data_IF_366817900018
#
_entry.id   IF_366817900018
#
_cell.length_a   1.000
_cell.length_b   1.000
_cell.length_c   1.000
_cell.angle_alpha   90.00
_cell.angle_beta   90.00
_cell.angle_gamma   90.00
#
_symmetry.space_group_name_H-M   'P 1'
#
loop_
_entity.id
_entity.type
_entity.pdbx_description
1 polymer ?
#
# COMPACT_ATOMS: atom_id res chain seq x y z
N UNK A 1 1.34 -25.67 19.02
CA UNK A 1 0.40 -25.81 20.27
C UNK A 1 0.65 -26.35 21.51
N UNK A 2 0.40 -26.01 22.41
CA UNK A 2 0.91 -27.23 23.67
C UNK A 2 -0.29 -27.60 24.62
N UNK A 3 0.19 -28.95 25.31
CA UNK A 3 -1.16 -29.06 25.92
C UNK A 3 -1.31 -28.54 27.07
N UNK A 4 -0.87 -27.75 27.74
CA UNK A 4 -1.45 -27.08 28.26
C UNK A 4 -2.60 -26.02 27.64
N UNK A 5 -2.58 -25.31 26.17
CA UNK A 5 -3.46 -24.64 25.34
C UNK A 5 -4.62 -25.18 25.23
N UNK A 6 -5.36 -26.46 25.79
CA UNK A 6 -6.15 -27.58 25.25
C UNK A 6 -6.68 -27.41 26.80
N UNK A 7 -6.11 -27.44 27.51
CA UNK A 7 -6.00 -27.46 29.48
C UNK A 7 -6.44 -26.31 29.54
N UNK A 8 -6.54 -25.61 29.50
CA UNK A 8 -7.23 -23.99 29.50
C UNK A 8 -8.25 -24.40 29.78
N UNK A 9 -9.20 -24.70 30.57
CA UNK A 9 -11.19 -24.63 30.85
C UNK A 9 -11.23 -23.26 30.76
N UNK A 10 -10.69 -22.58 29.76
CA UNK A 10 -11.75 -20.90 29.47
C UNK A 10 -12.94 -21.11 28.82
N UNK A 11 -13.93 -20.47 29.57
CA UNK A 11 -15.20 -20.49 29.01
C UNK A 11 -15.00 -19.55 27.70
N UNK A 12 -15.30 -19.79 26.64
CA UNK A 12 -15.62 -18.85 25.22
C UNK A 12 -16.20 -17.24 26.02
N UNK A 13 -15.37 -16.42 25.76
CA UNK A 13 -15.94 -14.81 25.95
C UNK A 13 -17.42 -14.46 25.94
N UNK A 14 -18.07 -14.16 26.99
CA UNK A 14 -19.30 -14.54 27.36
C UNK A 14 -20.26 -15.16 27.20
N UNK A 15 -19.91 -16.01 26.72
CA UNK A 15 -20.47 -17.89 26.89
C UNK A 15 -20.72 -18.45 28.08
N UNK A 16 -21.54 -19.52 28.70
CA UNK A 16 -21.43 -20.51 29.48
C UNK A 16 -20.76 -22.03 28.92
N UNK A 17 -20.29 -21.49 27.82
CA UNK A 17 -19.89 -23.34 27.48
C UNK A 17 -18.80 -23.20 27.41
N UNK A 18 -18.29 -24.26 27.30
CA UNK A 18 -16.81 -24.84 27.56
C UNK A 18 -16.07 -24.62 26.13
N UNK A 19 -14.77 -23.96 25.79
CA UNK A 19 -14.43 -24.26 24.61
C UNK A 19 -13.82 -25.44 24.16
N UNK A 20 -13.97 -25.52 22.99
CA UNK A 20 -13.54 -26.87 22.12
C UNK A 20 -12.34 -26.70 21.24
N UNK A 21 -11.92 -28.17 21.57
CA UNK A 21 -10.67 -27.66 20.86
C UNK A 21 -10.51 -27.62 18.98
N UNK A 22 -11.72 -27.68 18.69
CA UNK A 22 -12.08 -27.16 17.47
C UNK A 22 -12.30 -25.36 17.36
N UNK A 23 -12.82 -24.92 18.27
CA UNK A 23 -13.16 -23.28 18.79
C UNK A 23 -11.70 -22.84 19.03
N UNK A 24 -10.66 -23.42 19.52
CA UNK A 24 -9.16 -23.32 19.55
C UNK A 24 -8.62 -22.97 18.23
N UNK A 25 -8.60 -24.03 17.81
CA UNK A 25 -8.06 -24.53 15.90
C UNK A 25 -8.67 -23.30 15.11
N UNK A 26 -9.79 -23.19 15.38
CA UNK A 26 -10.68 -21.82 14.42
C UNK A 26 -9.91 -20.69 14.71
N UNK A 27 -10.03 -20.74 15.89
CA UNK A 27 -9.10 -19.22 16.27
C UNK A 27 -7.49 -18.81 15.70
N UNK A 28 -7.13 -19.95 16.22
CA UNK A 28 -5.76 -19.70 15.68
C UNK A 28 -5.40 -19.56 14.42
N UNK A 29 -6.33 -20.20 13.20
CA UNK A 29 -6.72 -20.10 11.68
C UNK A 29 -6.80 -18.77 11.39
N UNK A 30 -8.11 -18.14 12.00
CA UNK A 30 -8.29 -16.70 11.90
C UNK A 30 -7.14 -15.71 12.13
N UNK A 31 -6.01 -16.18 13.74
CA UNK A 31 -4.97 -15.52 13.60
C UNK A 31 -4.20 -15.32 12.64
N UNK A 32 -3.73 -16.88 11.90
CA UNK A 32 -2.64 -16.64 10.78
C UNK A 32 -3.20 -16.22 10.11
N UNK A 33 -4.18 -16.10 9.68
CA UNK A 33 -5.19 -15.73 8.15
C UNK A 33 -4.83 -13.53 8.48
N UNK A 34 -5.21 -13.18 9.69
CA UNK A 34 -4.92 -12.08 9.63
C UNK A 34 -3.52 -11.82 9.78
N UNK A 35 -2.57 -12.40 10.14
CA UNK A 35 -0.84 -11.88 10.30
C UNK A 35 -0.80 -12.30 9.24
N UNK A 36 -0.82 -13.26 8.03
CA UNK A 36 -0.95 -13.55 6.94
C UNK A 36 -1.00 -12.29 6.10
N UNK A 37 -2.30 -11.78 5.91
CA UNK A 37 -2.90 -10.29 5.36
C UNK A 37 -2.10 -9.06 5.66
N UNK A 38 -1.47 -9.27 7.07
CA UNK A 38 -0.75 -7.99 7.27
C UNK A 38 0.43 -7.78 6.74
N UNK A 39 0.93 -8.78 6.94
CA UNK A 39 2.32 -9.34 5.64
C UNK A 39 2.27 -9.21 4.62
N UNK A 40 1.63 -9.97 3.86
CA UNK A 40 0.84 -9.25 2.50
C UNK A 40 1.03 -7.86 2.24
N UNK A 41 0.01 -7.11 2.75
CA UNK A 41 0.10 -5.79 2.98
C UNK A 41 1.12 -4.73 2.99
N UNK A 42 2.10 -5.12 3.91
CA UNK A 42 3.27 -4.55 4.19
C UNK A 42 4.61 -4.90 3.15
N UNK A 43 4.56 -6.27 2.33
CA UNK A 43 5.49 -6.41 1.25
C UNK A 43 4.38 -5.58 0.34
N UNK A 44 3.39 -5.34 0.03
CA UNK A 44 2.67 -4.89 -1.09
C UNK A 44 3.09 -3.10 -0.85
N UNK A 45 3.31 -2.84 0.57
CA UNK A 45 3.69 -1.42 0.89
C UNK A 45 5.15 -1.28 0.45
N UNK A 46 6.22 -2.04 0.76
CA UNK A 46 7.47 -1.91 0.23
C UNK A 46 7.80 -2.35 -1.24
N UNK A 47 7.03 -3.21 -2.12
CA UNK A 47 6.86 -2.88 -3.75
C UNK A 47 6.76 -1.85 -4.26
N UNK A 48 5.41 -0.88 -3.83
CA UNK A 48 5.09 -0.16 -4.23
C UNK A 48 5.71 1.24 -3.90
N UNK A 49 6.51 0.97 -2.36
CA UNK A 49 7.16 2.46 -2.22
C UNK A 49 8.55 2.92 -2.01
N UNK A 50 9.27 1.34 -2.23
CA UNK A 50 10.34 1.53 -2.38
C UNK A 50 11.09 1.20 -3.45
N UNK A 51 10.12 -0.08 -4.24
CA UNK A 51 10.26 -1.06 -5.45
C UNK A 51 11.22 -2.14 -4.54
N UNK A 52 11.11 -2.46 -3.25
CA UNK A 52 11.55 -3.70 -3.22
C UNK A 52 10.48 -4.99 -2.51
N UNK A 53 11.48 -5.95 -2.30
CA UNK A 53 10.50 -6.50 -1.80
C UNK A 53 11.43 -7.31 -0.67
N UNK A 54 11.17 -7.72 0.64
CA UNK A 54 11.65 -8.27 1.81
C UNK A 54 11.77 -9.86 1.78
N UNK A 55 12.31 -10.65 1.24
CA UNK A 55 11.93 -11.87 1.71
C UNK A 55 13.15 -12.36 2.91
N UNK A 56 12.95 -12.36 3.94
CA UNK A 56 14.07 -13.13 4.73
C UNK A 56 14.43 -14.43 4.84
N UNK A 57 13.28 -14.97 4.62
CA UNK A 57 13.19 -16.44 4.88
C UNK A 57 13.57 -17.22 3.37
N UNK A 58 14.64 -16.47 2.36
CA UNK A 58 15.30 -17.01 1.10
C UNK A 58 16.21 -16.70 1.34
N UNK A 59 17.27 -18.38 0.85
CA UNK A 59 18.91 -18.03 1.27
C UNK A 59 18.98 -17.80 0.12
N UNK A 60 18.89 -17.07 -1.14
CA UNK A 60 20.09 -16.92 -1.61
C UNK A 60 19.86 -15.36 -2.53
N UNK A 61 18.57 -14.53 -1.37
CA UNK A 61 18.48 -12.99 -1.64
C UNK A 61 17.58 -12.58 -0.84
N UNK A 62 17.71 -11.81 0.30
CA UNK A 62 16.57 -11.55 1.13
C UNK A 62 16.35 -10.61 0.99
N UNK A 63 16.76 -9.77 -0.40
CA UNK A 63 15.97 -8.83 -0.29
C UNK A 63 15.92 -8.55 -2.51
N UNK A 64 14.65 -8.54 -2.72
CA UNK A 64 14.51 -8.49 -4.17
C UNK A 64 14.28 -7.10 -4.71
N UNK A 65 15.41 -6.64 -5.02
CA UNK A 65 15.16 -5.21 -5.71
C UNK A 65 15.03 -5.49 -7.04
N UNK A 66 13.54 -4.37 -6.74
CA UNK A 66 13.03 -4.64 -8.94
C UNK A 66 13.90 -3.57 -9.89
N UNK A 67 15.01 -2.49 -9.57
CA UNK A 67 15.84 -2.09 -9.99
C UNK A 67 16.93 -3.20 -10.62
N UNK A 68 17.54 -4.07 -10.13
CA UNK A 68 18.43 -4.63 -10.16
C UNK A 68 17.98 -6.11 -10.74
N UNK A 69 16.71 -6.70 -10.68
CA UNK A 69 16.14 -8.30 -11.13
C UNK A 69 15.38 -7.64 -12.22
N UNK A 70 14.54 -6.58 -12.51
CA UNK A 70 13.62 -6.42 -13.79
C UNK A 70 13.60 -5.26 -14.59
N UNK A 71 15.14 -4.58 -14.47
CA UNK A 71 15.58 -3.32 -15.13
C UNK A 71 14.21 -2.20 -15.29
N UNK A 72 14.07 -2.09 -14.09
CA UNK A 72 12.74 -1.15 -13.54
C UNK A 72 12.82 -0.37 -12.11
N UNK A 73 14.14 0.65 -12.41
CA UNK A 73 14.43 1.46 -11.66
C UNK A 73 12.73 2.68 -11.41
N UNK A 74 13.14 2.79 -10.25
CA UNK A 74 11.93 3.94 -9.51
C UNK A 74 12.38 5.60 -10.48
N UNK A 75 11.23 5.78 -10.79
CA UNK A 75 11.54 7.44 -11.40
C UNK A 75 12.10 8.73 -9.74
N UNK A 76 12.77 9.19 -9.76
CA UNK A 76 12.92 10.34 -8.77
C UNK A 76 13.12 11.38 -9.61
N UNK A 77 12.65 12.60 -8.93
CA UNK A 77 12.92 13.66 -8.80
C UNK A 77 12.82 15.31 -7.79
N UNK A 78 12.83 16.16 -7.67
CA UNK A 78 13.34 16.58 -6.78
C UNK A 78 12.60 18.00 -7.22
N UNK A 79 11.64 18.90 -6.43
CA UNK A 79 10.77 20.14 -6.44
C UNK A 79 11.12 20.66 -5.72
N UNK A 80 11.68 22.18 -5.70
CA UNK A 80 11.83 22.95 -4.75
C UNK A 80 10.69 23.48 -4.50
N UNK A 81 10.02 23.63 -3.50
CA UNK A 81 8.61 24.19 -3.09
C UNK A 81 8.96 25.17 -1.90
N UNK A 82 9.79 25.84 -1.68
CA UNK A 82 10.60 26.97 -0.74
C UNK A 82 10.45 28.13 -1.79
N UNK A 83 10.59 27.93 -3.22
CA UNK A 83 10.60 28.98 -4.25
C UNK A 83 9.39 29.05 -4.39
N UNK A 84 8.99 30.99 -3.92
CA UNK A 84 7.62 30.95 -5.07
C UNK A 84 7.90 31.52 -6.42
N UNK A 85 8.56 31.87 -6.61
CA UNK A 85 8.99 31.68 -8.30
C UNK A 85 8.50 30.37 -9.16
N UNK A 86 8.62 29.17 -8.62
CA UNK A 86 8.62 28.00 -8.90
C UNK A 86 6.93 27.86 -9.11
N UNK A 87 6.66 27.52 -10.62
CA UNK A 87 4.95 27.17 -10.74
C UNK A 87 5.32 25.47 -10.24
N UNK A 88 4.79 25.00 -9.09
CA UNK A 88 4.33 23.81 -8.86
C UNK A 88 3.25 22.86 -9.59
N UNK A 89 2.42 23.23 -10.08
CA UNK A 89 1.53 22.97 -11.16
C UNK A 89 2.09 22.43 -12.50
N UNK A 90 3.16 23.33 -13.18
CA UNK A 90 4.04 23.04 -14.23
C UNK A 90 4.71 21.80 -14.26
N UNK A 91 5.35 21.84 -12.87
CA UNK A 91 5.82 20.82 -12.56
C UNK A 91 5.35 19.53 -12.16
N UNK A 92 4.47 19.37 -11.69
CA UNK A 92 3.43 18.57 -11.57
C UNK A 92 2.90 17.92 -12.78
N UNK A 93 2.35 18.72 -13.73
CA UNK A 93 2.61 18.34 -15.46
C UNK A 93 3.40 18.01 -15.84
N UNK A 94 4.70 18.06 -15.41
CA UNK A 94 6.28 18.03 -16.06
C UNK A 94 6.10 15.98 -15.65
N UNK A 95 5.65 16.01 -14.37
CA UNK A 95 5.86 14.45 -13.56
C UNK A 95 4.67 13.48 -14.18
N UNK A 96 3.59 14.07 -15.00
CA UNK A 96 2.51 13.50 -15.58
C UNK A 96 2.99 12.85 -16.70
N UNK A 97 3.69 14.01 -17.70
CA UNK A 97 4.55 13.55 -18.74
C UNK A 97 5.35 12.78 -18.52
N UNK A 98 6.45 12.45 -17.83
CA UNK A 98 7.12 11.55 -17.51
C UNK A 98 6.11 9.87 -17.10
N UNK A 99 5.54 10.31 -16.65
CA UNK A 99 5.07 8.54 -16.10
C UNK A 99 3.86 8.01 -17.56
N UNK A 100 3.33 9.39 -18.12
CA UNK A 100 2.67 8.81 -19.03
C UNK A 100 4.06 8.12 -20.28
N UNK A 101 5.33 8.89 -20.40
CA UNK A 101 6.02 7.91 -20.94
C UNK A 101 6.31 6.64 -20.53
N UNK A 102 6.86 6.48 -19.30
CA UNK A 102 7.30 5.22 -18.79
C UNK A 102 6.04 4.42 -18.83
N UNK A 103 4.75 4.32 -18.81
CA UNK A 103 3.62 3.86 -18.74
C UNK A 103 3.16 3.12 -20.40
N UNK A 104 4.18 3.32 -21.25
CA UNK A 104 4.44 2.82 -22.86
C UNK A 104 3.08 2.29 -23.08
N UNK A 105 2.58 2.95 -24.16
CA UNK A 105 1.03 2.67 -24.46
C UNK A 105 -0.56 2.27 -23.29
N UNK A 106 0.18 2.18 -21.82
CA UNK A 106 -0.86 1.63 -20.82
C UNK A 106 -1.55 3.27 -20.33
N UNK A 107 -1.24 4.58 -21.01
CA UNK A 107 -1.67 5.44 -20.33
C UNK A 107 -3.25 5.59 -20.67
N UNK A 108 -3.45 5.10 -21.37
CA UNK A 108 -5.37 5.26 -21.82
C UNK A 108 -5.79 4.47 -20.63
N UNK A 109 -5.02 3.32 -20.09
CA UNK A 109 -5.94 2.74 -18.59
C UNK A 109 -5.95 3.24 -17.46
N UNK A 110 -4.63 4.48 -17.75
CA UNK A 110 -4.74 5.14 -16.19
C UNK A 110 -5.35 5.82 -15.65
N UNK A 111 -6.60 5.84 -15.02
CA UNK A 111 -7.27 6.38 -14.22
C UNK A 111 -7.12 7.70 -13.84
N UNK A 112 -6.26 7.85 -12.82
CA UNK A 112 -5.75 9.00 -12.10
C UNK A 112 -4.29 8.48 -11.28
N UNK A 113 -3.48 9.38 -11.00
CA UNK A 113 -2.60 9.48 -10.75
C UNK A 113 -2.61 10.47 -9.19
N UNK A 114 -2.61 8.96 -8.15
CA UNK A 114 -2.16 9.44 -6.71
C UNK A 114 -1.29 9.50 -6.05
N UNK A 115 -0.65 10.47 -5.32
CA UNK A 115 0.26 11.31 -4.77
C UNK A 115 0.18 10.74 -3.39
N UNK A 116 1.10 10.01 -2.89
CA UNK A 116 1.08 10.08 -1.52
C UNK A 116 2.30 10.51 -0.86
N UNK A 117 1.86 11.94 0.35
CA UNK A 117 2.70 13.28 0.60
C UNK A 117 3.04 12.71 1.86
N UNK A 118 4.11 12.72 2.54
CA UNK A 118 4.57 13.36 3.93
C UNK A 118 4.04 14.64 3.93
N UNK A 119 3.99 14.75 5.54
CA UNK A 119 2.93 15.76 6.36
C UNK A 119 3.70 17.39 6.03
N UNK A 120 4.88 17.05 5.53
CA UNK A 120 5.71 18.41 5.65
C UNK A 120 5.46 18.72 4.47
N UNK A 121 5.66 17.59 2.96
CA UNK A 121 5.63 17.82 1.53
C UNK A 121 4.05 18.49 1.20
N UNK A 122 2.86 18.13 1.69
CA UNK A 122 1.96 18.00 1.40
C UNK A 122 1.47 19.40 2.09
N UNK A 123 1.81 20.09 3.50
CA UNK A 123 1.66 21.56 3.77
C UNK A 123 2.26 22.00 3.25
N UNK A 124 3.21 22.13 2.43
CA UNK A 124 4.46 23.29 1.83
C UNK A 124 3.40 23.21 0.26
N UNK A 125 3.21 22.06 -0.40
CA UNK A 125 2.50 22.24 -1.68
C UNK A 125 1.19 22.91 -1.29
N UNK A 126 0.30 22.68 -0.45
CA UNK A 126 -0.84 23.12 -0.45
C UNK A 126 -0.96 25.04 -0.05
N UNK A 127 0.01 25.26 0.71
CA UNK A 127 0.60 26.77 0.99
C UNK A 127 1.38 27.23 0.33
N UNK A 128 1.89 26.92 -1.22
CA UNK A 128 2.19 27.49 -1.96
C UNK A 128 1.94 28.19 -2.73
N UNK A 129 2.43 29.53 -3.35
CA UNK A 129 1.89 30.25 -3.73
C UNK A 129 1.17 30.43 -5.53
N UNK A 130 1.74 29.50 -6.17
CA UNK A 130 0.87 29.07 -7.20
C UNK A 130 -0.37 28.53 -7.04
N UNK A 131 -0.09 27.34 -6.00
CA UNK A 131 -1.11 26.59 -5.92
C UNK A 131 -2.45 27.47 -4.97
N UNK A 132 -2.29 28.54 -4.15
CA UNK A 132 -3.37 29.93 -3.58
C UNK A 132 -3.58 30.50 -4.61
N UNK A 133 -2.50 31.05 -5.71
CA UNK A 133 -3.46 31.63 -7.26
C UNK A 133 -4.69 30.91 -7.48
N UNK A 134 -4.16 29.82 -8.18
CA UNK A 134 -4.75 28.55 -9.11
C UNK A 134 -6.10 28.66 -8.62
N UNK A 135 -6.08 28.33 -6.87
CA UNK A 135 -7.72 28.12 -6.46
C UNK A 135 -8.53 29.64 -6.12
N UNK A 136 -7.65 30.83 -5.99
CA UNK A 136 -8.43 31.63 -5.87
C UNK A 136 -9.54 31.64 -7.43
N UNK A 137 -8.97 31.18 -8.68
CA UNK A 137 -10.41 31.31 -9.27
C UNK A 137 -11.44 29.75 -9.52
N UNK A 138 -11.55 29.39 -8.69
CA UNK A 138 -12.39 27.66 -8.31
C UNK A 138 -13.84 28.38 -7.68
N UNK A 139 -14.71 28.47 -8.18
CA UNK A 139 -16.30 29.05 -7.69
C UNK A 139 -15.87 28.62 -6.45
N UNK A 140 -16.42 28.89 -5.13
CA UNK A 140 -16.77 29.32 -3.37
C UNK A 140 -17.89 28.07 -3.60
N UNK A 141 -18.95 27.93 -4.61
CA UNK A 141 -19.78 27.55 -4.46
C UNK A 141 -20.34 26.05 -5.10
N UNK A 142 -19.04 26.03 -6.05
CA UNK A 142 -19.28 24.53 -6.81
C UNK A 142 -18.51 23.49 -5.61
N UNK A 143 -19.94 22.45 -5.82
CA UNK A 143 -19.49 21.02 -4.75
C UNK A 143 -18.22 20.52 -5.71
N UNK A 144 -17.81 20.71 -6.93
CA UNK A 144 -16.03 20.47 -6.56
C UNK A 144 -15.40 21.67 -6.20
N UNK A 145 -15.39 22.08 -5.16
CA UNK A 145 -14.36 23.45 -5.30
C UNK A 145 -13.33 22.09 -4.07
N UNK A 146 -12.21 22.52 -4.21
CA UNK A 146 -11.60 21.68 -3.40
C UNK A 146 -10.85 21.95 -1.85
N UNK A 147 -11.05 23.68 -1.94
CA UNK A 147 -10.78 24.36 -1.14
C UNK A 147 -11.68 24.10 0.18
N UNK A 148 -12.88 24.39 -0.01
CA UNK A 148 -13.83 24.58 1.20
C UNK A 148 -14.88 23.95 1.30
N UNK A 149 -14.96 22.73 0.24
CA UNK A 149 -15.94 21.73 0.70
C UNK A 149 -15.47 20.43 -0.49
N UNK A 150 -15.07 19.11 0.31
CA UNK A 150 -15.00 18.02 -0.08
C UNK A 150 -16.04 17.34 1.40
N UNK A 151 -17.01 16.17 0.53
CA UNK A 151 -17.36 15.65 1.49
C UNK A 151 -15.78 14.48 1.47
N UNK A 152 -15.30 13.97 2.45
CA UNK A 152 -14.45 13.18 3.20
C UNK A 152 -15.09 11.74 3.05
N UNK A 153 -14.47 11.03 2.32
CA UNK A 153 -15.48 9.87 2.17
C UNK A 153 -14.55 8.74 3.62
N UNK A 154 -13.38 9.38 4.16
CA UNK A 154 -12.15 8.99 5.45
C UNK A 154 -12.99 10.19 5.62
N UNK A 155 -13.26 10.49 7.02
CA UNK A 155 -13.15 11.65 8.24
C UNK A 155 -12.14 12.11 8.90
N UNK A 156 -10.86 11.65 8.45
CA UNK A 156 -9.19 11.50 9.07
C UNK A 156 -8.72 12.02 7.75
N UNK A 157 -8.26 11.33 6.89
CA UNK A 157 -7.69 11.30 5.59
C UNK A 157 -8.04 12.77 4.61
N UNK A 158 -6.71 14.09 5.04
CA UNK A 158 -6.58 15.21 4.42
C UNK A 158 -6.38 14.62 3.04
N UNK A 159 -7.22 15.40 2.41
CA UNK A 159 -6.83 14.92 0.44
C UNK A 159 -7.16 16.21 -0.57
N UNK A 160 -6.42 16.30 -1.25
CA UNK A 160 -7.21 17.60 -2.43
C UNK A 160 -6.35 17.30 -3.78
N UNK A 161 -7.12 17.76 -5.10
CA UNK A 161 -6.70 17.20 -5.80
C UNK A 161 -6.25 18.76 -6.51
N UNK A 162 -5.57 18.01 -7.26
CA UNK A 162 -4.19 19.53 -7.78
C UNK A 162 -5.32 20.29 -9.55
N UNK A 163 -5.84 21.61 -9.36
CA UNK A 163 -6.92 21.89 -10.16
C UNK A 163 -6.22 21.70 -11.56
N UNK A 164 -6.70 21.77 -12.45
CA UNK A 164 -6.55 21.11 -13.83
C UNK A 164 -5.77 20.08 -14.39
N UNK A 165 -5.56 19.21 -13.13
CA UNK A 165 -4.65 17.66 -13.30
C UNK A 165 -5.59 16.80 -12.75
N UNK A 166 -5.30 15.21 -13.30
CA UNK A 166 -5.94 13.83 -12.97
C UNK A 166 -4.86 13.91 -11.59
N UNK A 167 -3.72 14.34 -10.66
CA UNK A 167 -3.72 14.07 -9.45
C UNK A 167 -4.18 13.88 -8.05
N UNK A 168 -4.13 13.24 -7.85
CA UNK A 168 -5.11 13.36 -6.35
C UNK A 168 -3.72 12.96 -5.04
N UNK A 169 -3.59 14.33 -4.29
CA UNK A 169 -2.64 14.43 -3.42
C UNK A 169 -3.31 14.15 -2.15
N UNK A 170 -3.08 13.17 -1.36
CA UNK A 170 -2.79 12.65 -0.03
C UNK A 170 -1.71 12.39 1.30
N UNK A 171 -2.71 13.37 2.08
CA UNK A 171 -1.62 13.39 3.03
C UNK A 171 -1.69 11.96 3.83
N UNK A 172 -0.35 11.48 3.73
CA UNK A 172 -0.49 10.22 4.85
C UNK A 172 0.36 10.54 6.46
N UNK A 173 -0.50 10.31 7.44
CA UNK A 173 -0.99 10.26 8.29
C UNK A 173 -0.96 8.71 9.36
N UNK A 174 -0.98 7.95 8.43
CA UNK A 174 -1.14 6.43 9.10
C UNK A 174 -0.10 6.11 9.44
N UNK A 175 0.22 5.83 10.75
CA UNK A 175 1.45 5.21 11.47
C UNK A 175 2.13 3.81 10.25
N UNK A 176 1.37 3.52 9.82
CA UNK A 176 1.90 2.19 8.83
C UNK A 176 2.42 2.21 7.85
N UNK A 177 2.14 3.51 7.03
CA UNK A 177 2.44 3.81 5.88
C UNK A 177 3.73 4.88 5.78
N UNK A 178 3.78 5.51 7.30
CA UNK A 178 4.30 6.79 7.39
C UNK A 178 6.33 6.56 7.33
N UNK A 179 6.53 4.78 7.69
CA UNK A 179 7.87 4.23 7.60
C UNK A 179 8.56 4.22 6.21
N UNK A 180 7.52 4.34 5.07
CA UNK A 180 7.79 3.76 3.58
C UNK A 180 8.16 5.68 2.84
N UNK A 181 7.70 6.48 3.65
CA UNK A 181 7.67 7.75 3.00
C UNK A 181 8.45 8.71 4.10
N UNK A 182 9.74 8.94 3.50
CA UNK A 182 10.19 9.86 3.89
C UNK A 182 10.00 11.46 4.33
N UNK A 183 10.28 11.89 5.26
CA UNK A 183 9.92 13.11 5.78
C UNK A 183 10.27 14.19 4.20
N UNK A 184 9.33 15.63 4.22
CA UNK A 184 9.86 16.01 2.76
C UNK A 184 9.60 15.10 1.46
N UNK A 185 9.58 13.81 1.12
CA UNK A 185 8.82 13.20 -0.15
C UNK A 185 7.95 12.99 -0.43
N UNK A 186 7.26 12.36 -1.68
CA UNK A 186 5.90 12.27 -1.86
C UNK A 186 6.33 10.84 -3.05
N UNK A 187 5.41 10.29 -3.31
CA UNK A 187 5.60 8.92 -4.38
C UNK A 187 3.98 9.41 -4.86
N UNK A 188 4.48 9.32 -5.97
CA UNK A 188 3.41 9.31 -7.72
C UNK A 188 3.33 7.52 -7.89
N UNK A 189 1.76 7.40 -7.81
CA UNK A 189 1.19 5.99 -8.21
C UNK A 189 0.33 6.03 -9.06
N UNK A 190 0.54 5.50 -10.69
CA UNK A 190 -0.70 5.85 -11.73
C UNK A 190 -1.62 4.68 -10.87
N UNK A 191 -3.01 4.72 -11.05
CA UNK A 191 -4.11 3.84 -10.46
C UNK A 191 -4.57 3.57 -11.67
N UNK A 192 -4.36 2.24 -12.67
CA UNK A 192 -4.85 1.47 -13.65
C UNK A 192 -6.53 1.52 -13.44
N UNK A 193 -7.43 1.30 -14.65
CA UNK A 193 -8.61 0.64 -14.51
C UNK A 193 -8.42 -0.91 -14.70
N UNK A 194 -9.63 -1.31 -13.65
CA UNK A 194 -9.59 -2.57 -13.67
C UNK A 194 -9.63 -3.29 -14.52
N UNK A 195 -8.99 -4.54 -14.79
CA UNK A 195 -8.35 -5.65 -15.37
C UNK A 195 -7.36 -5.33 -16.87
N UNK A 196 -6.71 -4.24 -16.31
CA UNK A 196 -5.01 -4.12 -16.51
C UNK A 196 -4.19 -4.93 -16.60
N UNK A 197 -4.15 -5.49 -15.58
CA UNK A 197 -3.27 -6.66 -15.11
C UNK A 197 -1.98 -6.44 -14.74
N UNK A 198 -1.52 -4.63 -14.90
CA UNK A 198 -0.44 -4.57 -14.32
C UNK A 198 0.27 -4.40 -12.68
N UNK A 199 -0.30 -4.49 -11.76
CA UNK A 199 -0.18 -4.92 -10.56
C UNK A 199 -0.67 -6.20 -9.83
N UNK A 200 0.04 -7.53 -10.12
CA UNK A 200 -0.16 -8.81 -9.62
C UNK A 200 0.90 -9.25 -8.27
N UNK A 201 -0.53 -10.23 -7.78
CA UNK A 201 0.39 -10.91 -6.70
C UNK A 201 0.48 -12.25 -7.37
N UNK A 202 1.78 -12.56 -7.14
CA UNK A 202 1.91 -14.26 -7.87
C UNK A 202 2.44 -14.96 -6.69
N UNK A 203 2.03 -16.31 -6.75
CA UNK A 203 2.02 -17.13 -5.58
C UNK A 203 2.40 -18.68 -6.11
N UNK A 204 3.13 -19.27 -5.94
CA UNK A 204 3.97 -20.28 -5.94
C UNK A 204 3.75 -21.57 -4.93
N UNK A 205 3.90 -22.85 -5.00
CA UNK A 205 3.74 -24.05 -4.28
C UNK A 205 4.15 -24.00 -3.11
N UNK A 206 4.01 -24.35 -1.81
CA UNK A 206 4.27 -24.59 -0.93
C UNK A 206 5.82 -24.78 -0.47
N UNK A 207 6.61 -23.57 -0.33
CA UNK A 207 8.05 -23.94 0.00
C UNK A 207 8.65 -24.60 1.63
N UNK A 208 7.93 -25.28 2.59
CA UNK A 208 8.16 -25.41 3.81
C UNK A 208 8.02 -27.08 3.77
N UNK A 209 6.82 -27.46 3.19
CA UNK A 209 6.22 -28.97 3.46
C UNK A 209 6.55 -29.44 1.74
N UNK A 210 7.02 -30.50 1.79
CA UNK A 210 7.44 -31.20 0.36
C UNK A 210 6.17 -31.83 0.22
N UNK A 211 5.43 -32.39 1.46
CA UNK A 211 4.56 -33.50 0.66
C UNK A 211 3.32 -32.30 -0.14
N UNK A 212 2.66 -30.97 1.00
CA UNK A 212 2.27 -30.21 -0.37
C UNK A 212 2.62 -29.19 -1.24
N UNK A 213 4.30 -28.94 -1.81
CA UNK A 213 5.07 -29.07 -2.52
C UNK A 213 4.46 -30.08 -3.31
N UNK A 214 4.65 -31.07 -3.45
CA UNK A 214 4.70 -32.41 -4.65
C UNK A 214 3.25 -32.55 -4.85
N UNK A 215 2.24 -31.88 -4.47
CA UNK A 215 0.76 -32.33 -4.54
C UNK A 215 0.53 -31.21 -5.60
N UNK A 216 1.22 -29.78 -5.83
CA UNK A 216 0.94 -29.58 -7.20
C UNK A 216 0.30 -28.16 -6.59
N UNK A 217 -0.56 -28.35 -5.73
CA UNK A 217 -1.34 -27.26 -5.40
C UNK A 217 -1.20 -25.56 -5.47
N UNK A 218 -1.20 -24.74 -5.87
CA UNK A 218 -0.57 -23.98 -5.54
C UNK A 218 -1.97 -22.87 -4.89
N UNK A 219 -1.38 -22.48 -3.92
CA UNK A 219 -2.31 -21.42 -2.79
C UNK A 219 -1.67 -20.33 -2.03
N UNK A 220 -2.30 -19.32 -1.82
CA UNK A 220 -1.36 -18.29 -1.13
C UNK A 220 -0.99 -18.55 0.08
N UNK A 221 -1.84 -19.03 1.05
CA UNK A 221 -1.44 -20.05 2.13
C UNK A 221 -1.87 -21.06 2.83
N UNK A 222 -1.32 -22.03 3.18
CA UNK A 222 -1.45 -23.12 3.75
C UNK A 222 -1.54 -23.34 5.16
N UNK A 223 -2.60 -24.37 5.89
CA UNK A 223 -2.79 -24.08 7.27
C UNK A 223 -2.48 -25.85 7.36
N UNK A 224 -2.07 -26.45 7.87
CA UNK A 224 -1.13 -27.71 8.23
C UNK A 224 -1.25 -28.26 9.71
N UNK A 225 -1.42 -28.93 10.19
CA UNK A 225 -1.37 -29.46 11.64
C UNK A 225 -0.59 -30.86 11.68
N UNK A 226 0.33 -31.19 12.25
CA UNK A 226 1.52 -32.26 12.64
C UNK A 226 0.90 -32.14 14.06
N UNK A 227 0.86 -33.67 14.15
CA UNK A 227 0.84 -34.05 15.39
C UNK A 227 2.39 -35.01 15.70
N UNK A 228 2.98 -34.17 16.54
CA UNK A 228 4.35 -34.78 17.08
C UNK A 228 4.25 -35.75 18.47
N UNK A 229 4.79 -37.14 17.89
CA UNK A 229 4.56 -38.40 19.26
C UNK A 229 5.88 -37.22 20.07
N UNK A 230 5.45 -37.80 21.49
CA UNK A 230 6.35 -37.66 22.36
C UNK A 230 7.31 -38.83 22.63
N UNK A 231 8.58 -38.40 21.98
CA UNK A 231 9.66 -39.24 22.63
C UNK A 231 10.04 -38.67 24.01
#
# INVERSE_FOLDING_TARGET
>A
MSAVDFQKSGRKPGTDVQETMLDIVADYTLKHAKSYKRYVESAYGDALFRGLVQTPYTQEAPVIDYADSFDAPMMADTITLSNGSTDALEVFNGFLDKISSATDGLWTDVRRVVCFASASFYNSLRFHASMKSAYQYVDPFNEMNIVYQRKEALPNVQTFTLPGLSIDVIKVTDPLLTPFIADGTAVMLPVFQSNTNVYQHLYGPASVDTNLAASGITQEYFSYQYERERW
#
